data_IF_527741536416
#
_entry.id   IF_527741536416
#
_cell.length_a   1.000
_cell.length_b   1.000
_cell.length_c   1.000
_cell.angle_alpha   90.00
_cell.angle_beta   90.00
_cell.angle_gamma   90.00
#
_symmetry.space_group_name_H-M   'P 1'
#
loop_
_entity.id
_entity.type
_entity.pdbx_description
1 polymer ?
#
# COMPACT_ATOMS: atom_id res chain seq x y z
N UNK A 1 -5.31 3.03 -9.98
CA UNK A 1 -4.86 3.51 -8.75
C UNK A 1 -5.47 5.01 -8.00
N UNK A 2 -6.72 5.09 -7.47
CA UNK A 2 -7.70 5.69 -6.78
C UNK A 2 -7.30 5.09 -5.56
N UNK A 3 -6.73 3.91 -4.95
CA UNK A 3 -6.20 3.43 -3.42
C UNK A 3 -4.96 3.47 -3.42
N UNK A 4 -4.22 4.13 -4.15
CA UNK A 4 -2.95 4.64 -3.39
C UNK A 4 -2.44 5.99 -2.53
N UNK A 5 -1.66 5.97 -1.67
CA UNK A 5 -1.47 6.76 -0.93
C UNK A 5 -1.59 8.13 -1.39
N UNK A 6 -1.11 8.62 -2.36
CA UNK A 6 -1.01 9.50 -3.36
C UNK A 6 -2.14 10.08 -4.20
N UNK A 7 -3.07 9.55 -3.98
CA UNK A 7 -4.06 9.28 -5.41
C UNK A 7 -4.65 10.72 -4.99
N UNK A 8 -5.31 11.64 -6.13
CA UNK A 8 -6.15 12.99 -5.61
C UNK A 8 -7.56 12.38 -4.49
N UNK A 9 -7.89 11.90 -4.83
CA UNK A 9 -9.11 11.34 -3.81
C UNK A 9 -8.45 10.94 -2.55
N UNK A 10 -7.27 10.94 -2.36
CA UNK A 10 -7.15 11.00 -0.99
C UNK A 10 -6.44 12.29 -0.66
N UNK A 11 -6.78 13.31 -1.39
CA UNK A 11 -6.08 14.49 -1.21
C UNK A 11 -6.36 14.98 0.39
N UNK A 12 -7.77 14.85 0.49
CA UNK A 12 -8.55 15.11 1.71
C UNK A 12 -8.77 13.70 2.98
N UNK A 13 -8.07 12.55 2.57
CA UNK A 13 -8.00 11.64 3.59
C UNK A 13 -6.92 12.71 4.94
N UNK A 14 -7.77 12.34 6.00
CA UNK A 14 -7.01 12.88 7.19
C UNK A 14 -5.90 12.34 7.55
N UNK A 15 -5.06 13.01 8.32
CA UNK A 15 -3.94 12.91 8.64
C UNK A 15 -3.45 13.23 10.02
N UNK A 16 -2.64 13.11 11.13
CA UNK A 16 -2.42 13.41 12.29
C UNK A 16 -2.21 14.51 12.21
N UNK A 17 -2.45 15.55 12.86
CA UNK A 17 -1.75 16.77 13.04
C UNK A 17 -0.06 16.70 13.71
N UNK A 18 -0.17 18.11 13.86
CA UNK A 18 1.74 18.14 13.97
C UNK A 18 1.76 17.49 15.24
N UNK A 19 2.82 16.46 15.74
CA UNK A 19 3.23 16.35 16.95
C UNK A 19 2.28 15.45 17.68
N UNK A 20 0.88 15.24 17.04
CA UNK A 20 0.36 14.09 17.95
C UNK A 20 0.22 12.65 17.25
N UNK A 21 0.23 11.63 18.00
CA UNK A 21 0.26 10.02 18.18
C UNK A 21 1.96 10.00 17.78
N UNK A 22 3.03 10.79 18.05
CA UNK A 22 3.83 10.51 17.54
C UNK A 22 4.39 9.06 17.84
N UNK A 23 4.42 8.75 18.92
CA UNK A 23 4.06 7.19 19.74
C UNK A 23 3.83 6.46 18.67
N UNK A 24 2.72 6.44 18.27
CA UNK A 24 1.91 5.13 17.78
C UNK A 24 2.74 5.02 16.11
N UNK A 25 3.22 6.74 15.65
CA UNK A 25 3.89 7.00 14.34
C UNK A 25 5.20 6.22 14.83
N UNK A 26 5.56 6.17 15.22
CA UNK A 26 7.50 5.81 15.82
C UNK A 26 7.34 4.04 16.29
N UNK A 27 6.35 3.53 16.89
CA UNK A 27 6.22 2.39 17.00
C UNK A 27 6.03 1.60 15.23
N UNK A 28 4.85 2.43 14.59
CA UNK A 28 4.97 1.71 13.05
C UNK A 28 5.95 1.82 12.27
N UNK A 29 6.66 2.79 12.43
CA UNK A 29 8.30 2.65 11.69
C UNK A 29 9.25 1.51 12.22
N UNK A 30 9.59 1.39 13.67
CA UNK A 30 10.03 0.27 14.16
C UNK A 30 9.48 -1.48 13.63
N UNK A 31 8.30 -1.06 13.64
CA UNK A 31 7.56 -1.94 12.76
C UNK A 31 7.57 -2.34 11.14
N UNK A 32 8.10 -1.31 10.56
CA UNK A 32 7.75 -1.92 9.00
C UNK A 32 9.78 -1.70 8.80
N UNK A 33 10.54 -1.47 9.60
CA UNK A 33 11.81 -1.49 9.61
C UNK A 33 12.09 -2.97 9.91
N UNK A 34 11.30 -3.91 10.41
CA UNK A 34 11.90 -5.55 10.61
C UNK A 34 12.51 -5.64 11.63
N UNK A 35 12.84 -4.51 12.52
CA UNK A 35 13.66 -4.24 13.86
C UNK A 35 13.16 -4.32 14.81
N UNK A 36 14.30 -4.71 15.94
CA UNK A 36 13.91 -4.96 17.60
C UNK A 36 12.91 -6.14 17.62
N UNK A 37 11.60 -5.62 18.69
CA UNK A 37 10.69 -6.77 18.95
C UNK A 37 9.43 -6.81 18.07
N UNK A 38 9.90 -5.95 16.15
CA UNK A 38 8.67 -6.56 15.93
C UNK A 38 9.30 -7.20 14.63
N UNK A 39 10.46 -7.66 14.49
CA UNK A 39 11.34 -8.41 13.39
C UNK A 39 10.52 -9.81 13.13
N UNK A 40 9.64 -10.25 13.60
CA UNK A 40 8.75 -11.13 12.77
C UNK A 40 7.33 -11.10 12.75
N UNK A 41 6.88 -9.82 12.83
CA UNK A 41 5.58 -9.38 12.78
C UNK A 41 5.24 -8.80 11.53
N UNK A 42 4.17 -9.73 10.22
CA UNK A 42 4.37 -9.59 9.06
C UNK A 42 3.23 -8.73 9.08
N UNK A 43 1.71 -8.49 10.19
CA UNK A 43 1.08 -8.23 10.19
C UNK A 43 1.21 -7.66 11.38
N UNK A 44 0.27 -6.35 11.27
CA UNK A 44 0.14 -5.11 12.51
C UNK A 44 -1.47 -5.02 12.37
N UNK A 45 -1.97 -4.82 13.33
CA UNK A 45 -2.97 -4.07 13.51
C UNK A 45 -3.57 -3.27 14.56
N UNK A 46 -3.96 -1.77 14.45
CA UNK A 46 -4.03 -0.96 15.03
C UNK A 46 -5.48 -1.48 15.69
N UNK A 47 -5.52 -1.67 16.86
CA UNK A 47 -7.19 -1.26 17.49
C UNK A 47 -7.29 0.14 18.56
N UNK A 48 -8.67 0.10 18.17
CA UNK A 48 -9.36 1.17 18.91
C UNK A 48 -10.73 1.74 18.90
N UNK A 49 -11.23 2.64 19.28
CA UNK A 49 -12.71 2.79 18.78
C UNK A 49 -12.86 3.83 17.50
N UNK A 50 -13.98 3.60 17.04
CA UNK A 50 -14.33 4.10 15.85
C UNK A 50 -13.89 5.73 16.56
N UNK A 51 -13.86 6.58 15.29
CA UNK A 51 -13.69 8.49 15.17
C UNK A 51 -11.61 8.40 15.65
N UNK A 52 -11.33 7.63 16.56
CA UNK A 52 -9.84 7.81 16.85
C UNK A 52 -9.01 8.11 16.16
N UNK A 53 -9.46 8.41 14.60
CA UNK A 53 -8.39 8.71 13.96
C UNK A 53 -7.54 7.62 13.48
N UNK A 54 -7.76 6.33 13.27
CA UNK A 54 -7.06 5.01 13.23
C UNK A 54 -6.73 5.32 11.34
N UNK A 55 -7.75 5.86 10.58
CA UNK A 55 -7.23 6.36 9.53
C UNK A 55 -6.35 7.22 9.11
N UNK A 56 -6.35 8.22 10.09
CA UNK A 56 -5.61 9.21 9.78
C UNK A 56 -4.00 8.88 9.97
N UNK A 57 -3.44 7.71 11.22
CA UNK A 57 -2.59 7.71 11.57
C UNK A 57 -1.95 6.45 10.77
N UNK A 58 -2.65 5.62 10.01
CA UNK A 58 -2.44 4.73 8.82
C UNK A 58 -1.97 5.92 7.47
N UNK A 59 -3.16 6.72 7.08
CA UNK A 59 -2.36 7.73 5.99
C UNK A 59 -1.31 9.05 6.64
N UNK A 60 -1.26 8.90 7.41
CA UNK A 60 0.01 9.87 7.85
C UNK A 60 1.31 9.00 7.90
N UNK A 61 1.23 7.85 8.44
CA UNK A 61 2.29 7.09 8.30
C UNK A 61 2.59 6.31 6.85
N UNK A 62 1.81 6.21 5.83
CA UNK A 62 2.40 5.70 4.91
C UNK A 62 2.98 6.62 3.64
N UNK A 63 2.66 8.26 4.43
CA UNK A 63 3.17 9.40 3.32
C UNK A 63 4.31 9.55 3.78
N UNK A 64 4.89 9.01 5.11
CA UNK A 64 6.22 9.12 6.12
C UNK A 64 7.02 7.92 5.05
N UNK A 65 6.70 7.14 4.79
CA UNK A 65 7.25 5.61 4.65
C UNK A 65 7.53 5.53 3.00
N UNK A 66 6.44 6.74 2.12
CA UNK A 66 7.00 6.91 0.51
C UNK A 66 7.69 8.45 0.15
N UNK A 67 8.10 9.38 1.61
CA UNK A 67 8.94 10.17 1.14
C UNK A 67 10.21 9.71 2.24
N UNK A 68 10.51 8.77 2.23
CA UNK A 68 11.48 7.85 3.15
C UNK A 68 12.20 6.95 2.00
N UNK A 69 11.07 6.46 1.21
CA UNK A 69 11.34 5.95 0.11
C UNK A 69 12.52 5.65 -0.90
N UNK A 70 12.24 7.61 -1.10
CA UNK A 70 13.38 8.29 -1.95
C UNK A 70 14.42 8.15 -1.89
N UNK A 71 15.11 7.72 -0.21
CA UNK A 71 15.95 7.70 0.07
C UNK A 71 17.10 6.17 0.28
N UNK A 72 15.96 5.06 0.59
CA UNK A 72 16.02 4.05 1.70
C UNK A 72 15.25 2.82 0.69
N UNK A 73 14.17 3.57 -0.01
CA UNK A 73 13.41 2.25 -0.76
C UNK A 73 12.90 1.35 0.16
N UNK A 74 12.22 1.88 1.27
CA UNK A 74 11.75 0.72 2.25
C UNK A 74 10.49 0.56 2.16
N UNK A 75 9.74 1.51 1.03
CA UNK A 75 8.56 0.81 0.45
C UNK A 75 7.79 1.29 -1.38
N UNK A 76 7.83 0.12 -1.44
CA UNK A 76 7.89 0.25 -3.07
C UNK A 76 6.47 0.60 -3.61
N UNK A 77 5.13 -0.12 -2.82
CA UNK A 77 3.46 0.13 -3.14
C UNK A 77 2.99 0.04 -1.85
N UNK A 78 1.58 1.08 -2.23
CA UNK A 78 0.71 0.88 -1.22
C UNK A 78 -0.52 0.54 -1.42
N UNK A 79 -1.60 0.15 -0.81
CA UNK A 79 -2.91 -0.22 -1.24
C UNK A 79 -3.72 0.10 0.03
N UNK A 80 -5.17 1.30 -0.38
CA UNK A 80 -6.05 1.00 1.00
C UNK A 80 -7.37 0.32 0.22
N UNK A 81 -7.69 -0.33 1.06
CA UNK A 81 -8.90 -0.47 0.61
C UNK A 81 -10.01 0.31 1.31
N UNK A 82 -10.87 0.36 0.15
CA UNK A 82 -12.12 1.54 0.59
C UNK A 82 -13.63 0.73 1.37
N UNK A 83 -13.56 1.38 2.14
CA UNK A 83 -15.48 0.78 3.01
C UNK A 83 -16.14 0.94 1.96
N UNK A 84 -16.57 1.78 1.13
CA UNK A 84 -17.75 2.62 0.14
C UNK A 84 -17.75 1.53 -1.09
N UNK A 85 -16.37 0.61 -1.79
CA UNK A 85 -16.73 -0.02 -2.78
C UNK A 85 -17.34 -1.49 -2.36
N UNK A 86 -17.75 -2.50 -3.10
CA UNK A 86 -17.94 -4.22 -2.50
C UNK A 86 -15.98 -4.48 -2.37
N UNK A 87 -16.57 -5.49 -1.43
CA UNK A 87 -15.01 -5.82 -0.87
C UNK A 87 -14.93 -7.42 -2.28
N UNK A 88 -15.58 -7.25 -2.93
CA UNK A 88 -16.02 -8.01 -4.34
C UNK A 88 -14.82 -8.03 -5.00
N UNK A 89 -14.81 -6.29 -5.22
CA UNK A 89 -14.40 -5.36 -6.30
C UNK A 89 -13.19 -5.16 -6.47
N UNK A 90 -13.09 -4.44 -5.03
CA UNK A 90 -11.25 -4.26 -4.65
C UNK A 90 -10.29 -4.82 -4.88
N UNK A 91 -10.30 -6.12 -4.51
CA UNK A 91 -9.36 -7.37 -4.39
C UNK A 91 -8.75 -6.88 -6.10
N UNK A 92 -9.71 -7.49 -6.94
CA UNK A 92 -9.18 -6.83 -8.36
C UNK A 92 -8.47 -6.29 -8.69
N UNK A 93 -8.49 -4.74 -7.98
CA UNK A 93 -7.68 -3.98 -8.67
C UNK A 93 -6.45 -3.89 -7.65
N UNK A 94 -5.99 -4.81 -6.47
CA UNK A 94 -5.08 -4.37 -5.44
C UNK A 94 -3.53 -4.82 -6.24
N UNK A 95 -3.65 -6.39 -6.74
CA UNK A 95 -2.31 -6.80 -7.26
C UNK A 95 -1.95 -5.78 -8.78
N UNK A 96 -2.59 -5.44 -9.54
CA UNK A 96 -2.84 -4.47 -10.42
C UNK A 96 -2.11 -3.11 -10.29
N UNK A 97 -2.60 -2.67 -9.15
CA UNK A 97 -2.11 -1.00 -8.44
C UNK A 97 -0.97 -1.43 -7.55
N UNK A 98 -0.30 -2.37 -7.16
CA UNK A 98 1.00 -2.92 -6.99
C UNK A 98 1.96 -3.17 -7.91
N UNK A 99 1.37 -3.86 -8.53
CA UNK A 99 2.16 -4.29 -10.02
C UNK A 99 2.48 -3.19 -10.80
N UNK A 100 1.54 -2.09 -11.37
CA UNK A 100 2.06 -0.54 -11.61
C UNK A 100 2.99 0.25 -10.82
N UNK A 101 2.94 0.27 -9.63
CA UNK A 101 3.66 0.73 -8.57
C UNK A 101 5.02 0.57 -8.71
N UNK A 102 5.24 -0.63 -8.76
CA UNK A 102 6.48 -1.72 -8.54
C UNK A 102 7.10 -1.33 -9.57
N UNK A 103 6.53 -1.02 -10.80
CA UNK A 103 7.30 -0.70 -12.20
C UNK A 103 7.48 0.68 -12.45
N UNK A 104 6.86 1.39 -11.93
CA UNK A 104 7.14 2.79 -11.88
C UNK A 104 8.39 2.76 -11.09
N UNK A 105 8.94 2.18 -9.89
CA UNK A 105 10.57 2.15 -9.73
C UNK A 105 11.12 1.28 -10.41
N UNK A 106 11.00 0.11 -10.44
CA UNK A 106 11.73 -0.71 -11.77
C UNK A 106 11.22 -0.90 -13.12
N UNK A 107 11.79 -0.25 -13.78
CA UNK A 107 11.82 -0.44 -15.57
C UNK A 107 11.50 -1.84 -15.78
N UNK A 108 12.55 -2.32 -15.36
CA UNK A 108 13.00 -3.62 -15.86
C UNK A 108 11.53 -4.69 -15.74
N UNK A 109 10.07 -4.43 -14.50
CA UNK A 109 9.39 -4.75 -14.25
C UNK A 109 7.92 -4.61 -15.49
N UNK A 110 8.37 -3.54 -16.54
CA UNK A 110 7.48 -2.74 -17.18
C UNK A 110 7.44 -3.70 -18.39
N UNK A 111 8.84 -3.92 -18.97
CA UNK A 111 8.85 -5.63 -19.93
C UNK A 111 7.74 -6.17 -19.41
N UNK A 112 8.33 -6.95 -18.27
CA UNK A 112 7.26 -8.27 -17.72
C UNK A 112 5.76 -8.05 -18.06
N UNK A 113 5.62 -6.99 -17.21
CA UNK A 113 4.30 -7.16 -17.04
C UNK A 113 3.36 -6.87 -18.72
N UNK A 114 4.28 -5.93 -19.88
CA UNK A 114 3.57 -5.50 -20.87
C UNK A 114 3.32 -7.14 -21.54
N UNK A 115 4.26 -8.26 -21.61
CA UNK A 115 4.72 -9.74 -21.70
C UNK A 115 3.16 -10.53 -21.70
N UNK A 116 3.18 -10.49 -20.23
CA UNK A 116 2.05 -11.05 -19.71
C UNK A 116 0.81 -10.98 -20.26
N UNK A 117 0.47 -9.13 -20.26
CA UNK A 117 -0.89 -8.68 -21.06
C UNK A 117 -0.86 -8.76 -22.23
N UNK A 118 0.00 -8.46 -23.00
CA UNK A 118 -0.12 -9.51 -24.38
C UNK A 118 -0.50 -10.60 -24.80
N UNK A 119 0.15 -11.74 -23.92
CA UNK A 119 -0.21 -13.00 -23.97
C UNK A 119 -1.83 -13.39 -23.20
N UNK A 120 -1.76 -12.94 -22.46
CA UNK A 120 -3.35 -13.01 -21.56
C UNK A 120 -3.92 -11.67 -21.05
N UNK A 121 -4.41 -10.84 -22.26
CA UNK A 121 -5.43 -9.80 -21.36
C UNK A 121 -6.18 -10.02 -20.26
N UNK A 122 -7.11 -11.33 -20.43
CA UNK A 122 -7.67 -11.57 -19.12
C UNK A 122 -6.79 -11.42 -17.97
N UNK A 123 -5.71 -11.58 -17.60
CA UNK A 123 -5.16 -11.33 -16.79
C UNK A 123 -5.81 -10.49 -15.01
N UNK A 124 -5.85 -9.88 -15.75
CA UNK A 124 -6.50 -8.66 -14.81
C UNK A 124 -8.05 -9.31 -14.31
N UNK A 125 -8.92 -10.06 -14.91
CA UNK A 125 -10.19 -11.08 -14.32
C UNK A 125 -9.52 -11.98 -13.71
N UNK A 126 -8.72 -12.40 -13.57
CA UNK A 126 -8.03 -14.15 -12.81
C UNK A 126 -8.34 -14.10 -11.29
N UNK A 127 -7.82 -15.06 -10.98
CA UNK A 127 -7.56 -15.20 -9.35
C UNK A 127 -6.49 -13.86 -8.70
N UNK A 128 -6.37 -13.36 -7.63
CA UNK A 128 -5.43 -12.42 -6.82
C UNK A 128 -3.92 -13.49 -7.20
N UNK A 129 -3.89 -14.67 -6.74
CA UNK A 129 -3.07 -15.57 -6.70
C UNK A 129 -2.39 -15.85 -8.43
N UNK A 130 -2.89 -15.70 -9.31
CA UNK A 130 -2.85 -15.92 -10.53
C UNK A 130 -2.62 -14.58 -11.04
N UNK A 131 -3.11 -13.60 -10.51
CA UNK A 131 -2.62 -12.33 -10.89
C UNK A 131 -1.06 -11.71 -10.07
N UNK A 132 -0.60 -11.99 -8.91
CA UNK A 132 0.27 -12.23 -8.19
C UNK A 132 1.81 -12.75 -9.08
N UNK A 133 1.85 -14.64 -9.15
CA UNK A 133 2.06 -14.72 -9.23
C UNK A 133 2.85 -14.29 -10.85
N UNK A 134 2.47 -13.63 -11.91
CA UNK A 134 2.46 -13.31 -13.10
C UNK A 134 2.94 -11.60 -13.41
N UNK A 135 2.33 -11.12 -12.52
CA UNK A 135 2.70 -9.66 -12.19
C UNK A 135 3.53 -8.76 -11.26
N UNK A 136 3.62 -9.52 -10.55
CA UNK A 136 5.44 -9.70 -9.11
C UNK A 136 6.03 -10.38 -8.69
#
# INVERSE_FOLDING_TARGET
>A
LSAVSNAEERAYAPRCLHETRTRVLEDLKEWSATEGQWKDAKLLILPGPAGHGKTAIMQSFSEVLLRQSREARVVVATFFFKAAIPAQSQPMALVTTLAYQVAEHWPSFWDNIVSVVHENMRIFSTSLEHQMDHLL
#
